data_IF_743426971963
#
_entry.id   IF_743426971963
#
_cell.length_a   1.000
_cell.length_b   1.000
_cell.length_c   1.000
_cell.angle_alpha   90.00
_cell.angle_beta   90.00
_cell.angle_gamma   90.00
#
_symmetry.space_group_name_H-M   'P 1'
#
loop_
_entity.id
_entity.type
_entity.pdbx_description
1 polymer ?
#
# COMPACT_ATOMS: atom_id res chain seq x y z
N UNK A 1 -8.56 28.44 10.26
CA UNK A 1 -8.54 27.69 11.62
C UNK A 1 -7.45 26.86 11.69
N UNK A 2 -6.19 26.67 12.22
CA UNK A 2 -5.22 25.87 12.43
C UNK A 2 -5.05 24.70 12.41
N UNK A 3 -3.86 23.92 11.20
CA UNK A 3 -3.99 22.45 11.50
C UNK A 3 -3.50 22.07 12.26
N UNK A 4 -4.07 20.81 13.40
CA UNK A 4 -3.52 20.40 14.28
C UNK A 4 -3.06 19.13 13.76
N UNK A 5 -2.38 19.24 12.38
CA UNK A 5 -1.93 17.78 12.60
C UNK A 5 -0.55 17.57 13.75
N UNK A 6 -1.11 16.72 14.66
CA UNK A 6 0.11 16.35 16.13
C UNK A 6 1.40 15.62 15.12
N UNK A 7 2.02 16.87 15.17
CA UNK A 7 3.35 16.34 14.64
C UNK A 7 4.62 16.12 15.64
N UNK A 8 3.69 16.24 17.02
CA UNK A 8 4.68 16.02 18.01
C UNK A 8 4.53 15.53 19.04
N UNK A 9 6.20 14.93 18.72
CA UNK A 9 6.54 13.56 19.52
C UNK A 9 6.21 13.91 20.72
N UNK A 10 5.67 13.04 22.04
CA UNK A 10 5.31 13.05 22.99
C UNK A 10 6.62 13.63 24.32
N UNK A 11 6.30 14.43 24.75
CA UNK A 11 7.67 14.92 25.67
C UNK A 11 8.29 13.81 26.29
N UNK A 12 7.61 12.48 26.90
CA UNK A 12 8.79 11.61 27.08
C UNK A 12 9.24 10.50 26.24
N UNK A 13 9.45 10.98 25.12
CA UNK A 13 10.29 10.09 23.95
C UNK A 13 11.67 10.23 24.74
N UNK A 14 12.68 9.25 24.77
CA UNK A 14 13.84 9.15 24.44
C UNK A 14 14.77 10.21 23.49
N UNK A 15 15.27 11.11 24.00
CA UNK A 15 15.91 11.82 22.69
C UNK A 15 16.76 11.39 21.86
N UNK A 16 16.99 10.07 21.61
CA UNK A 16 17.33 9.13 20.49
C UNK A 16 16.84 8.57 19.78
N UNK A 17 15.24 8.69 19.94
CA UNK A 17 14.31 8.14 19.09
C UNK A 17 13.65 8.71 17.89
N UNK A 18 13.91 8.33 16.64
CA UNK A 18 13.53 8.94 15.11
C UNK A 18 12.36 9.24 14.90
N UNK A 19 11.46 9.51 15.85
CA UNK A 19 9.91 9.18 15.69
C UNK A 19 9.27 10.24 14.70
N UNK A 20 9.53 11.22 14.26
CA UNK A 20 8.73 11.71 12.90
C UNK A 20 9.17 11.46 11.49
N UNK A 21 10.22 11.06 11.60
CA UNK A 21 10.59 10.46 10.15
C UNK A 21 10.12 9.42 10.05
N UNK A 22 10.57 7.98 10.64
CA UNK A 22 10.08 7.04 11.04
C UNK A 22 8.26 6.64 11.02
N UNK A 23 7.66 7.81 11.51
CA UNK A 23 6.21 7.75 11.51
C UNK A 23 6.15 8.09 10.23
N UNK A 24 6.57 8.94 9.50
CA UNK A 24 6.37 9.43 8.11
C UNK A 24 6.74 8.49 7.50
N UNK A 25 7.76 7.81 7.33
CA UNK A 25 7.75 6.45 6.18
C UNK A 25 6.89 5.39 6.38
N UNK A 26 6.46 4.92 7.43
CA UNK A 26 5.54 4.15 7.94
C UNK A 26 3.74 4.83 7.83
N UNK A 27 3.54 5.75 7.61
CA UNK A 27 2.58 6.39 6.90
C UNK A 27 2.55 6.42 5.71
N UNK A 28 3.72 6.71 4.86
CA UNK A 28 3.78 6.89 3.30
C UNK A 28 3.63 5.20 3.05
N UNK A 29 3.95 4.04 3.72
CA UNK A 29 4.02 2.59 3.38
C UNK A 29 2.53 2.20 3.29
N UNK A 30 1.81 2.91 4.47
CA UNK A 30 0.26 2.53 4.80
C UNK A 30 -0.58 2.98 3.84
N UNK A 31 -0.32 4.17 2.91
CA UNK A 31 -0.66 4.77 2.36
C UNK A 31 -0.68 4.27 0.61
N UNK A 32 0.60 3.65 0.41
CA UNK A 32 1.08 2.97 -0.70
C UNK A 32 0.23 1.80 -0.64
N UNK A 33 -0.02 0.69 0.59
CA UNK A 33 -1.03 -0.45 0.37
C UNK A 33 -2.26 -0.09 0.50
N UNK A 34 -2.62 0.78 1.06
CA UNK A 34 -4.46 1.36 0.61
C UNK A 34 -4.75 1.91 -0.55
N UNK A 35 -3.69 2.17 -1.48
CA UNK A 35 -3.64 2.42 -2.97
C UNK A 35 -3.78 1.30 -3.50
N UNK A 36 -2.72 0.16 -3.39
CA UNK A 36 -2.38 -1.11 -3.92
C UNK A 36 -3.72 -1.94 -3.74
N UNK A 37 -4.76 -2.01 -2.37
CA UNK A 37 -6.42 -2.36 -2.38
C UNK A 37 -6.87 -1.65 -3.26
N UNK A 38 -6.99 -0.47 -3.30
CA UNK A 38 -7.90 0.35 -4.31
C UNK A 38 -7.61 -0.18 -6.06
N UNK A 39 -6.32 -0.76 -6.29
CA UNK A 39 -6.05 -1.38 -7.64
C UNK A 39 -6.69 -2.37 -8.08
N UNK A 40 -6.38 -3.64 -6.72
CA UNK A 40 -6.64 -4.73 -6.52
C UNK A 40 -8.32 -4.84 -6.65
N UNK A 41 -9.55 -4.14 -6.30
CA UNK A 41 -10.82 -3.53 -6.12
C UNK A 41 -11.00 -3.51 -7.65
N UNK A 42 -10.41 -2.33 -8.14
CA UNK A 42 -10.90 -1.82 -9.57
C UNK A 42 -10.39 -3.43 -10.73
N UNK A 43 -9.48 -3.81 -10.86
CA UNK A 43 -9.22 -5.24 -11.45
C UNK A 43 -10.46 -6.20 -11.14
N UNK A 44 -11.09 -6.15 -9.71
CA UNK A 44 -11.68 -6.99 -9.43
C UNK A 44 -13.34 -6.60 -10.42
N UNK A 45 -13.91 -5.25 -10.33
CA UNK A 45 -14.58 -4.91 -10.94
C UNK A 45 -14.53 -4.95 -12.12
N UNK A 46 -13.11 -5.33 -12.91
CA UNK A 46 -13.29 -5.13 -14.30
C UNK A 46 -13.42 -6.57 -14.53
N UNK A 47 -13.67 -7.64 -13.97
CA UNK A 47 -13.39 -8.86 -14.48
C UNK A 47 -15.37 -9.25 -13.90
N UNK A 48 -16.06 -8.40 -13.33
CA UNK A 48 -17.47 -8.49 -12.78
C UNK A 48 -18.23 -8.09 -13.94
N UNK A 49 -17.79 -6.76 -14.40
CA UNK A 49 -18.35 -6.70 -15.59
C UNK A 49 -18.21 -7.05 -16.94
N UNK A 50 -17.38 -7.49 -16.86
CA UNK A 50 -16.87 -8.63 -18.31
C UNK A 50 -17.66 -9.32 -18.10
N UNK A 51 -17.84 -10.00 -17.09
CA UNK A 51 -18.62 -11.43 -16.68
C UNK A 51 -20.30 -11.16 -16.90
N UNK A 52 -20.09 -10.25 -16.14
CA UNK A 52 -22.40 -10.05 -16.60
C UNK A 52 -22.38 -9.43 -18.03
N UNK A 53 -21.71 -8.79 -18.51
CA UNK A 53 -21.78 -7.91 -19.86
C UNK A 53 -21.69 -9.75 -20.95
N UNK A 54 -21.58 -10.75 -20.60
CA UNK A 54 -21.63 -12.05 -21.46
C UNK A 54 -20.84 -11.88 -22.59
N UNK A 55 -19.61 -11.42 -22.46
CA UNK A 55 -18.50 -10.87 -23.58
C UNK A 55 -18.20 -12.40 -24.20
N UNK A 56 -17.47 -12.08 -25.55
CA UNK A 56 -16.77 -13.60 -25.91
C UNK A 56 -15.93 -13.67 -25.30
N UNK A 57 -15.06 -14.97 -26.00
CA UNK A 57 -14.09 -15.47 -25.26
C UNK A 57 -12.85 -14.94 -25.35
N UNK A 58 -12.61 -14.15 -26.51
CA UNK A 58 -11.12 -13.33 -26.68
C UNK A 58 -11.37 -12.42 -26.08
N UNK A 59 -12.46 -11.53 -25.86
CA UNK A 59 -12.70 -10.37 -24.87
C UNK A 59 -12.20 -10.67 -23.62
N UNK A 60 -12.80 -11.89 -22.65
CA UNK A 60 -12.60 -12.52 -21.77
C UNK A 60 -11.05 -12.94 -21.28
N UNK A 61 -10.43 -13.90 -22.52
CA UNK A 61 -8.47 -13.59 -22.15
C UNK A 61 -8.33 -12.68 -22.16
N UNK A 62 -8.43 -11.62 -23.09
CA UNK A 62 -7.25 -9.85 -22.88
C UNK A 62 -7.82 -9.43 -21.48
N UNK A 63 -8.93 -9.23 -21.25
CA UNK A 63 -9.23 -9.12 -19.81
C UNK A 63 -8.37 -9.70 -18.91
N UNK A 64 -8.31 -11.27 -18.47
CA UNK A 64 -7.81 -12.02 -17.46
C UNK A 64 -6.49 -11.76 -17.92
N UNK A 65 -5.63 -11.75 -19.31
CA UNK A 65 -4.18 -11.68 -19.24
C UNK A 65 -4.03 -10.10 -18.65
N UNK A 66 -4.56 -9.14 -18.71
CA UNK A 66 -4.69 -7.64 -18.04
C UNK A 66 -4.58 -7.61 -16.78
N UNK A 67 -5.56 -8.22 -16.45
CA UNK A 67 -5.65 -8.27 -14.77
C UNK A 67 -4.39 -9.11 -14.04
N UNK A 68 -3.91 -10.19 -14.76
CA UNK A 68 -2.74 -11.10 -14.06
C UNK A 68 -1.70 -10.36 -14.15
N UNK A 69 -1.36 -9.16 -15.41
CA UNK A 69 -0.52 -8.76 -15.93
C UNK A 69 -0.55 -7.38 -14.56
N UNK A 70 -1.58 -7.44 -14.14
CA UNK A 70 -1.25 -6.22 -13.31
C UNK A 70 -1.28 -6.29 -11.48
N UNK A 71 -1.80 -7.68 -11.28
CA UNK A 71 -1.47 -8.58 -10.47
C UNK A 71 0.19 -9.26 -10.05
N UNK A 72 0.68 -9.28 -11.15
CA UNK A 72 2.52 -9.44 -10.72
C UNK A 72 3.06 -8.37 -10.67
N UNK A 73 2.07 -7.18 -10.92
CA UNK A 73 3.17 -5.87 -10.66
C UNK A 73 2.71 -5.34 -9.25
N UNK A 74 1.45 -5.52 -9.09
CA UNK A 74 1.06 -5.44 -7.40
C UNK A 74 2.01 -6.23 -6.15
N UNK A 75 2.33 -8.24 -6.68
CA UNK A 75 3.03 -8.76 -6.26
C UNK A 75 4.78 -7.83 -6.14
N UNK A 76 5.42 -7.50 -6.93
CA UNK A 76 6.20 -6.94 -7.29
C UNK A 76 6.70 -5.52 -6.05
N UNK A 77 5.22 -4.98 -6.07
CA UNK A 77 5.41 -3.67 -5.43
C UNK A 77 5.22 -3.81 -3.56
N UNK A 78 4.28 -4.64 -3.20
CA UNK A 78 4.07 -5.67 -2.11
C UNK A 78 5.39 -6.20 -1.60
N UNK A 79 6.42 -6.70 -2.45
CA UNK A 79 7.99 -7.08 -1.93
C UNK A 79 8.20 -5.61 -1.45
N UNK A 80 8.27 -5.13 -2.29
CA UNK A 80 9.24 -3.64 -1.92
C UNK A 80 8.40 -2.69 -0.83
N UNK A 81 7.69 -2.69 -0.59
CA UNK A 81 6.45 -2.17 0.86
C UNK A 81 7.14 -2.98 1.70
N UNK A 82 7.08 -4.21 2.20
CA UNK A 82 7.47 -5.17 2.70
C UNK A 82 9.24 -4.82 3.29
N UNK A 83 9.76 -4.54 2.29
CA UNK A 83 11.48 -4.88 2.23
C UNK A 83 11.94 -3.23 3.04
N UNK A 84 10.56 -1.94 2.63
CA UNK A 84 10.85 -0.66 3.25
C UNK A 84 10.48 -0.73 5.02
N UNK A 85 9.16 -1.74 4.97
CA UNK A 85 8.92 -1.92 6.40
C UNK A 85 9.95 -2.96 7.29
N UNK A 86 10.60 -3.44 6.92
CA UNK A 86 11.48 -4.66 7.60
C UNK A 86 12.55 -3.95 7.90
N UNK A 87 13.08 -2.79 6.85
CA UNK A 87 14.07 -1.79 7.27
C UNK A 87 13.86 -0.70 8.05
N UNK A 88 12.93 -0.91 8.31
CA UNK A 88 12.34 0.51 9.93
C UNK A 88 12.05 -0.31 10.97
N UNK A 89 11.22 -1.76 10.80
CA UNK A 89 11.07 -1.98 12.18
C UNK A 89 11.59 -2.19 13.57
N UNK A 90 13.39 -2.60 13.25
CA UNK A 90 14.47 -2.33 14.00
C UNK A 90 14.37 -1.21 14.83
N UNK A 91 14.84 0.03 14.00
CA UNK A 91 14.56 1.15 14.09
C UNK A 91 13.50 1.79 15.33
N UNK A 92 12.44 0.92 15.20
CA UNK A 92 11.28 1.31 15.87
C UNK A 92 10.95 0.77 17.15
N UNK A 93 11.00 -0.58 17.01
CA UNK A 93 11.49 -1.27 18.22
C UNK A 93 12.81 -0.79 18.92
N UNK A 94 13.18 0.34 18.41
CA UNK A 94 14.17 0.83 19.96
C UNK A 94 13.55 1.99 20.12
N UNK A 95 12.83 2.28 19.91
CA UNK A 95 12.07 3.88 20.17
C UNK A 95 10.84 2.94 21.55
N UNK A 96 10.89 2.23 21.72
CA UNK A 96 9.89 1.52 22.72
C UNK A 96 10.26 0.69 23.81
#
# INVERSE_FOLDING_TARGET
MTDDRNIHCPTTCPRSCPCPILLEIATSIANEEQALASILNAECDKISKVVAAYSDYETLVAIDTSVQSTLDRIISLEGVLKAKLDSIIPLLNDCM
#
